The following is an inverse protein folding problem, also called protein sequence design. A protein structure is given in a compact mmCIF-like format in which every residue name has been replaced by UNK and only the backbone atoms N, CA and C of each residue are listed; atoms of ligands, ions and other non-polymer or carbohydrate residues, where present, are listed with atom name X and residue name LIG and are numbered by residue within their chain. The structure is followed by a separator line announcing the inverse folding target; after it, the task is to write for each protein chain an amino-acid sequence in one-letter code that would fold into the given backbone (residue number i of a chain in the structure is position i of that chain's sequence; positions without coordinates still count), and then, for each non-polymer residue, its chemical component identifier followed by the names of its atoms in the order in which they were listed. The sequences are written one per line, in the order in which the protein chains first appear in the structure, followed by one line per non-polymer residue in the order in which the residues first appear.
data_IF_977040482625
#
_entry.id   IF_977040482625
#
_cell.length_a   1.000
_cell.length_b   1.000
_cell.length_c   1.000
_cell.angle_alpha   90.00
_cell.angle_beta   90.00
_cell.angle_gamma   90.00
#
_symmetry.space_group_name_H-M   'P 1'
#
loop_
_entity.id
_entity.type
_entity.pdbx_description
1 polymer ?
#
# COMPACT_ATOMS: atom_id res chain seq x y z
N UNK A 1 -1.90 23.62 0.53
CA UNK A 1 -2.04 21.99 -0.05
C UNK A 1 -2.14 21.03 1.37
N UNK A 2 -3.25 20.12 1.05
CA UNK A 2 -2.77 19.44 1.84
C UNK A 2 -2.07 18.16 2.09
N UNK A 3 -1.67 17.65 3.07
CA UNK A 3 -0.34 16.82 3.18
C UNK A 3 -1.19 15.59 3.89
N UNK A 4 -0.49 14.60 3.08
CA UNK A 4 -0.87 12.90 3.55
C UNK A 4 0.00 12.36 3.94
N UNK A 5 0.55 11.40 5.17
CA UNK A 5 1.27 10.40 5.45
C UNK A 5 0.85 9.41 4.70
N UNK A 6 1.47 8.22 4.26
CA UNK A 6 1.39 7.03 3.89
C UNK A 6 1.93 5.91 5.12
N UNK A 7 1.64 4.75 5.47
CA UNK A 7 2.35 3.80 6.05
C UNK A 7 1.44 2.64 5.66
N UNK A 8 2.62 1.70 5.91
CA UNK A 8 2.21 0.37 5.80
C UNK A 8 1.63 -0.45 7.06
N UNK A 9 1.44 0.06 7.95
CA UNK A 9 0.58 0.13 8.73
C UNK A 9 1.80 -0.49 10.27
N UNK A 10 2.19 0.50 10.62
CA UNK A 10 2.89 0.50 11.96
C UNK A 10 2.34 1.00 12.66
N UNK A 11 1.86 0.29 13.64
CA UNK A 11 0.60 0.30 14.70
C UNK A 11 1.05 1.38 15.55
N UNK A 12 2.20 1.06 16.32
CA UNK A 12 3.05 2.55 17.34
C UNK A 12 3.28 3.96 16.90
N UNK A 13 3.21 3.67 15.42
CA UNK A 13 3.53 5.31 14.67
C UNK A 13 1.98 5.63 14.67
N UNK A 14 1.11 4.66 13.84
CA UNK A 14 -0.12 5.05 13.95
C UNK A 14 -0.66 6.05 15.35
N UNK A 15 -0.49 5.37 16.62
CA UNK A 15 -0.99 5.21 17.73
C UNK A 15 -0.14 7.04 18.13
N UNK A 16 0.82 7.28 17.79
CA UNK A 16 1.39 8.45 17.98
C UNK A 16 1.03 9.35 17.50
N UNK A 17 0.58 9.72 16.14
CA UNK A 17 0.07 9.84 14.85
C UNK A 17 -1.30 10.29 15.87
N UNK A 18 -2.22 9.44 16.30
CA UNK A 18 -2.80 9.95 16.38
C UNK A 18 -3.15 11.01 17.82
N UNK A 19 -2.13 10.61 18.77
CA UNK A 19 -1.96 12.04 20.16
C UNK A 19 -1.25 13.14 19.42
N UNK A 20 -0.69 13.37 18.35
CA UNK A 20 0.19 14.34 18.16
C UNK A 20 -1.47 15.63 17.54
N UNK A 21 -0.61 16.61 17.95
CA UNK A 21 -1.98 18.15 17.35
C UNK A 21 -1.70 18.33 16.17
N UNK A 22 -0.42 18.06 15.70
CA UNK A 22 0.01 18.57 14.44
C UNK A 22 -0.69 17.50 13.46
N UNK A 23 -1.11 16.31 13.54
CA UNK A 23 -2.10 15.50 13.16
C UNK A 23 -3.48 15.83 12.78
N UNK A 24 -3.90 16.91 13.26
CA UNK A 24 -5.28 17.27 12.80
C UNK A 24 -5.38 18.08 11.60
N UNK A 25 -3.88 18.66 10.98
CA UNK A 25 -4.19 18.85 9.61
C UNK A 25 -3.13 18.12 8.59
N UNK A 26 -2.70 16.76 8.79
CA UNK A 26 -2.47 15.92 7.67
C UNK A 26 -3.29 14.65 7.85
N UNK A 27 -3.72 14.31 6.65
CA UNK A 27 -4.31 13.01 6.14
C UNK A 27 -3.57 11.79 6.37
N UNK A 28 -4.29 10.18 7.25
CA UNK A 28 -3.32 9.39 6.63
C UNK A 28 -4.05 8.34 5.83
N UNK A 29 -3.22 7.84 4.78
CA UNK A 29 -3.09 6.72 4.04
C UNK A 29 -2.91 5.49 4.84
N UNK A 30 -3.41 4.33 4.58
CA UNK A 30 -2.84 3.21 5.61
C UNK A 30 -3.10 1.94 4.56
N UNK A 31 -1.82 1.80 4.21
CA UNK A 31 -1.80 0.31 3.09
C UNK A 31 -2.51 -1.03 3.81
N UNK A 32 -3.86 -0.91 3.40
CA UNK A 32 -4.08 -2.40 3.80
C UNK A 32 -3.80 -3.71 2.98
N UNK A 33 -3.57 -3.52 2.08
CA UNK A 33 -3.57 -4.71 0.56
C UNK A 33 -3.90 -5.93 0.48
N UNK A 34 -4.89 -6.48 1.50
CA UNK A 34 -5.28 -7.21 1.69
C UNK A 34 -6.49 -7.84 2.50
N UNK A 35 -7.95 -8.82 3.05
CA UNK A 35 -8.60 -8.70 3.85
C UNK A 35 -8.49 -9.70 4.48
N UNK A 36 -7.65 -10.58 4.86
CA UNK A 36 -7.11 -11.64 5.40
C UNK A 36 -5.68 -11.57 6.12
N UNK A 37 -5.41 -12.28 7.23
CA UNK A 37 -4.02 -12.09 7.54
C UNK A 37 -2.79 -12.97 6.17
N UNK A 38 -3.82 -14.43 6.16
CA UNK A 38 -3.46 -14.99 5.58
C UNK A 38 -2.41 -14.20 4.33
N UNK A 39 -3.08 -13.49 3.68
CA UNK A 39 -2.88 -13.08 2.89
C UNK A 39 -2.37 -12.03 2.69
N UNK A 40 -2.13 -10.89 4.15
CA UNK A 40 -1.90 -9.68 3.94
C UNK A 40 -0.11 -10.57 4.72
N UNK A 41 0.29 -11.52 5.34
CA UNK A 41 1.38 -12.21 5.42
C UNK A 41 2.35 -12.14 4.26
N UNK A 42 1.65 -12.46 3.27
CA UNK A 42 2.64 -13.12 1.79
C UNK A 42 2.99 -11.40 1.02
N UNK A 43 2.08 -10.25 1.27
CA UNK A 43 2.18 -8.86 0.27
C UNK A 43 2.62 -8.09 1.32
N UNK A 44 2.61 -8.12 2.75
CA UNK A 44 3.13 -7.18 3.82
C UNK A 44 3.60 -7.36 4.84
N UNK A 45 4.95 -8.31 4.85
CA UNK A 45 5.65 -9.04 6.19
C UNK A 45 5.27 -8.27 7.37
N UNK A 46 4.79 -6.82 7.46
CA UNK A 46 4.54 -5.99 8.69
C UNK A 46 3.33 -6.78 9.23
N UNK A 47 2.44 -7.49 8.64
CA UNK A 47 1.45 -7.90 9.14
C UNK A 47 1.68 -9.40 10.19
N UNK A 48 3.23 -9.76 9.89
CA UNK A 48 3.64 -10.88 11.08
C UNK A 48 3.51 -10.26 12.38
N UNK A 49 3.80 -8.71 12.41
CA UNK A 49 4.11 -8.09 13.78
C UNK A 49 2.84 -7.18 14.77
N UNK A 50 2.18 -6.95 13.45
CA UNK A 50 0.86 -5.93 13.43
C UNK A 50 -0.27 -6.73 12.86
N UNK A 51 -1.28 -7.89 13.34
CA UNK A 51 -2.05 -8.53 12.11
C UNK A 51 -3.53 -6.78 12.04
N UNK A 52 -4.49 -7.73 10.99
CA UNK A 52 -5.13 -6.33 10.17
C UNK A 52 -6.22 -5.87 11.69
N UNK A 53 -6.58 -6.66 12.73
CA UNK A 53 -7.24 -6.16 13.03
C UNK A 53 -6.63 -5.39 14.45
N UNK A 54 -5.45 -5.54 14.51
CA UNK A 54 -4.69 -4.36 15.85
C UNK A 54 -4.33 -2.97 15.23
N UNK A 55 -4.01 -3.17 13.57
CA UNK A 55 -3.83 -1.81 12.80
C UNK A 55 -5.37 -1.58 12.81
N UNK A 56 -6.53 -2.29 12.47
CA UNK A 56 -7.62 -1.44 12.26
C UNK A 56 -7.96 -0.64 13.83
N UNK A 57 -8.02 -1.48 14.58
CA UNK A 57 -8.03 -0.81 16.13
C UNK A 57 -7.38 0.56 16.42
N UNK A 58 -6.13 0.48 15.67
CA UNK A 58 -5.15 1.88 15.98
C UNK A 58 -5.86 2.79 15.24
N UNK A 59 -6.62 2.68 14.16
CA UNK A 59 -7.23 3.60 13.28
C UNK A 59 -8.34 4.42 13.89
N UNK A 60 -9.57 2.99 14.66
CA UNK A 60 -10.56 3.32 15.02
C UNK A 60 -10.11 3.97 15.98
N UNK A 61 -8.81 4.42 17.13
CA UNK A 61 -8.26 5.08 17.89
C UNK A 61 -8.13 6.60 17.59
N UNK A 62 -7.99 7.12 16.06
CA UNK A 62 -8.12 8.09 15.91
C UNK A 62 -9.07 9.15 15.86
N UNK A 63 -8.42 10.43 16.49
CA UNK A 63 -10.38 11.38 16.57
C UNK A 63 -11.05 11.75 15.61
N UNK A 64 -12.10 11.78 15.92
CA UNK A 64 -13.25 11.51 14.98
C UNK A 64 -13.24 12.46 13.71
N UNK A 65 -12.67 13.84 13.94
CA UNK A 65 -12.13 15.43 13.17
C UNK A 65 -11.07 14.59 12.12
N UNK A 66 -10.65 13.66 12.45
CA UNK A 66 -9.06 13.23 11.38
C UNK A 66 -9.56 11.98 10.61
N UNK A 67 -10.81 11.30 11.06
CA UNK A 67 -11.40 10.14 10.01
C UNK A 67 -11.72 10.57 8.44
N UNK A 68 -11.82 11.79 8.72
CA UNK A 68 -12.81 12.63 7.38
C UNK A 68 -11.27 12.09 5.84
N UNK A 69 -9.91 12.69 6.40
CA UNK A 69 -8.94 12.41 5.65
C UNK A 69 -8.01 10.74 5.99
N UNK A 70 -9.00 10.23 6.14
CA UNK A 70 -8.80 8.57 6.43
C UNK A 70 -8.45 8.18 4.46
N UNK A 71 -7.29 7.24 4.29
CA UNK A 71 -7.64 6.67 2.75
C UNK A 71 -6.96 5.44 3.24
N UNK A 72 -7.64 4.26 2.93
CA UNK A 72 -6.95 3.24 2.62
C UNK A 72 -6.99 2.64 1.31
N UNK A 73 -5.46 2.38 1.29
CA UNK A 73 -4.79 2.05 -0.01
C UNK A 73 -4.87 0.66 -0.34
N UNK A 74 -5.76 -0.10 -1.64
CA UNK A 74 -5.41 -1.57 -1.63
C UNK A 74 -4.83 -1.99 -3.05
N UNK A 75 -3.74 -2.25 -3.08
CA UNK A 75 -3.45 -2.80 -4.13
C UNK A 75 -3.75 -3.94 -4.63
N UNK A 76 -4.43 -4.13 -5.82
CA UNK A 76 -5.13 -5.51 -6.55
C UNK A 76 -4.12 -5.94 -6.89
N UNK A 77 -3.20 -7.64 -6.71
CA UNK A 77 -2.89 -8.49 -7.36
C UNK A 77 -4.11 -9.58 -8.01
N UNK A 78 -3.17 -10.08 -9.18
CA UNK A 78 -3.57 -11.11 -9.68
C UNK A 78 -4.19 -11.91 -9.05
N UNK A 79 -5.02 -12.84 -9.09
CA UNK A 79 -5.08 -14.23 -8.09
C UNK A 79 -4.41 -14.15 -6.80
N UNK A 80 -4.90 -13.18 -6.11
CA UNK A 80 -4.29 -13.35 -4.82
C UNK A 80 -5.38 -12.21 -3.91
N UNK A 81 -5.77 -11.32 -4.63
CA UNK A 81 -6.56 -10.34 -3.46
C UNK A 81 -7.55 -9.60 -4.12
N UNK A 82 -7.80 -9.94 -5.56
CA UNK A 82 -8.72 -9.43 -6.51
C UNK A 82 -10.07 -10.12 -6.49
N UNK A 83 -10.29 -10.64 -5.82
CA UNK A 83 -11.79 -11.96 -5.73
C UNK A 83 -13.04 -10.96 -5.60
N UNK A 84 -13.66 -11.62 -6.07
CA UNK A 84 -15.64 -10.86 -5.29
C UNK A 84 -15.29 -10.53 -4.24
N UNK A 85 -14.99 -12.05 -2.95
CA UNK A 85 -15.05 -11.95 -1.94
C UNK A 85 -14.31 -11.11 -1.03
N UNK A 86 -13.52 -10.88 -1.82
CA UNK A 86 -12.29 -9.71 -1.16
C UNK A 86 -12.88 -8.75 -1.10
N UNK A 87 -13.82 -8.31 -2.37
CA UNK A 87 -14.43 -7.01 -2.69
C UNK A 87 -15.35 -6.84 -1.13
N UNK A 88 -16.15 -7.68 -0.98
CA UNK A 88 -17.57 -7.85 -0.02
C UNK A 88 -16.37 -7.72 1.12
N UNK A 89 -15.31 -8.35 1.83
CA UNK A 89 -14.69 -8.72 3.04
C UNK A 89 -13.86 -7.21 2.97
N UNK A 90 -13.27 -6.47 2.29
CA UNK A 90 -13.10 -5.16 2.49
C UNK A 90 -14.03 -4.33 3.03
N UNK A 91 -15.49 -4.60 2.08
CA UNK A 91 -16.43 -3.69 2.53
C UNK A 91 -16.93 -3.93 4.23
N UNK A 92 -16.53 -5.25 4.66
CA UNK A 92 -17.22 -5.45 6.02
C UNK A 92 -16.17 -5.26 6.99
N UNK A 93 -14.51 -5.15 7.06
CA UNK A 93 -13.78 -4.68 7.65
C UNK A 93 -13.85 -2.90 7.69
N UNK A 94 -14.25 -2.77 7.08
CA UNK A 94 -14.04 -1.11 7.11
C UNK A 94 -15.15 -0.35 7.04
N UNK A 95 -16.38 -0.86 6.85
CA UNK A 95 -17.97 -0.05 6.86
C UNK A 95 -18.19 0.76 7.95
N UNK A 96 -17.36 0.43 9.25
CA UNK A 96 -17.23 1.69 10.14
C UNK A 96 -16.18 2.88 10.34
N UNK A 97 -15.96 3.31 9.12
CA UNK A 97 -14.65 4.21 8.89
C UNK A 97 -15.64 5.18 7.71
N UNK A 98 -15.24 6.74 8.19
CA UNK A 98 -15.62 7.48 6.86
C UNK A 98 -14.20 7.72 7.03
N UNK A 99 -14.17 6.95 5.14
CA UNK A 99 -12.65 6.81 4.72
C UNK A 99 -13.19 6.90 2.88
N UNK A 100 -11.96 6.96 2.45
CA UNK A 100 -11.70 6.64 0.85
C UNK A 100 -11.36 5.48 1.01
N UNK A 101 -11.33 4.99 -0.38
CA UNK A 101 -10.60 3.52 -0.63
C UNK A 101 -10.15 3.77 -2.06
N UNK A 102 -8.20 3.89 -1.99
CA UNK A 102 -7.32 3.94 -3.20
C UNK A 102 -7.25 2.33 -3.63
N UNK A 103 -8.02 2.04 -5.25
CA UNK A 103 -7.95 0.60 -5.46
C UNK A 103 -6.48 0.74 -6.89
N UNK A 104 -5.69 0.09 -6.36
CA UNK A 104 -4.30 0.47 -7.38
C UNK A 104 -3.76 -0.93 -8.02
N UNK A 105 -4.31 -1.21 -9.33
CA UNK A 105 -3.92 -2.34 -10.64
C UNK A 105 -2.82 -2.20 -9.85
N UNK A 106 -1.60 -3.59 -9.58
CA UNK A 106 -0.55 -3.53 -9.53
C UNK A 106 0.09 -3.32 -11.04
N UNK A 107 1.52 -2.86 -11.02
CA UNK A 107 2.09 -2.25 -11.91
C UNK A 107 3.13 -3.27 -11.86
N UNK A 108 3.49 -4.77 -12.77
CA UNK A 108 4.72 -5.36 -12.82
C UNK A 108 5.85 -5.06 -12.87
N UNK A 109 6.90 -5.50 -11.75
CA UNK A 109 8.34 -5.35 -12.16
C UNK A 109 9.37 -6.15 -11.68
N UNK A 110 10.60 -6.49 -12.41
CA UNK A 110 11.02 -7.52 -11.88
C UNK A 110 11.35 -8.31 -10.83
N UNK A 111 11.16 -7.48 -10.04
CA UNK A 111 11.72 -7.99 -8.31
C UNK A 111 10.74 -8.07 -7.61
N UNK A 112 9.02 -8.29 -8.03
CA UNK A 112 8.00 -8.40 -7.44
C UNK A 112 7.52 -9.74 -8.32
N UNK A 113 6.97 -11.14 -7.48
CA UNK A 113 6.35 -12.25 -8.21
C UNK A 113 4.95 -12.20 -9.05
N UNK A 114 4.22 -10.71 -9.07
CA UNK A 114 3.12 -10.67 -9.02
C UNK A 114 2.61 -9.98 -10.46
N UNK A 115 1.30 -9.84 -10.80
CA UNK A 115 0.95 -9.91 -11.98
C UNK A 115 -0.35 -9.33 -11.62
N UNK A 116 -0.63 -8.04 -12.72
CA UNK A 116 -1.62 -6.90 -12.48
C UNK A 116 -3.11 -7.96 -12.63
N UNK A 117 -4.03 -7.30 -12.31
CA UNK A 117 -5.06 -7.87 -12.82
C UNK A 117 -5.58 -7.81 -13.95
N UNK A 118 -7.00 -7.94 -14.55
CA UNK A 118 -7.30 -7.90 -15.90
C UNK A 118 -8.37 -6.68 -15.36
N UNK A 119 -8.17 -5.49 -16.30
CA UNK A 119 -9.63 -4.68 -16.98
C UNK A 119 -10.84 -4.74 -16.04
N UNK A 120 -11.19 -6.06 -16.53
CA UNK A 120 -12.28 -6.47 -16.12
C UNK A 120 -12.50 -7.00 -14.37
N UNK A 121 -12.02 -7.47 -13.90
CA UNK A 121 -11.50 -8.04 -12.53
C UNK A 121 -11.35 -6.86 -11.96
N UNK A 122 -10.89 -5.88 -12.17
CA UNK A 122 -11.02 -4.53 -11.62
C UNK A 122 -12.01 -3.62 -11.31
N UNK A 123 -12.70 -3.71 -12.50
CA UNK A 123 -13.80 -2.99 -12.64
C UNK A 123 -15.19 -3.61 -11.78
N UNK A 124 -15.10 -5.15 -11.48
CA UNK A 124 -15.83 -5.65 -10.95
C UNK A 124 -15.59 -5.92 -9.53
N UNK A 125 -14.70 -5.58 -8.68
CA UNK A 125 -14.25 -5.56 -7.32
C UNK A 125 -14.73 -3.80 -6.92
N UNK A 126 -14.35 -3.00 -8.26
CA UNK A 126 -14.80 -1.69 -7.84
C UNK A 126 -16.39 -2.05 -8.31
N UNK A 127 -16.84 -2.00 -8.66
CA UNK A 127 -18.62 -2.45 -9.06
C UNK A 127 -18.82 -3.09 -7.42
N UNK A 128 -18.82 -3.86 -7.03
CA UNK A 128 -18.87 -4.87 -5.84
C UNK A 128 -18.59 -3.98 -4.40
N UNK A 129 -17.10 -3.06 -4.21
CA UNK A 129 -17.07 -2.27 -3.40
C UNK A 129 -17.99 -0.99 -3.34
N UNK A 130 -17.91 -0.31 -4.29
CA UNK A 130 -18.93 0.73 -4.32
C UNK A 130 -20.65 0.03 -3.97
N UNK A 131 -20.97 -0.89 -4.25
CA UNK A 131 -22.32 -1.52 -4.37
C UNK A 131 -22.82 -1.55 -2.58
N UNK A 132 -21.19 -1.56 -2.01
CA UNK A 132 -21.10 -2.16 -0.62
C UNK A 132 -21.15 -0.88 0.18
N UNK A 133 -21.30 0.39 -0.70
CA UNK A 133 -21.48 1.48 0.28
C UNK A 133 -19.91 2.23 0.57
N UNK A 134 -18.88 1.49 -0.59
CA UNK A 134 -17.25 2.20 0.05
C UNK A 134 -17.36 3.45 -1.31
N UNK A 135 -16.40 4.58 -0.87
CA UNK A 135 -16.08 5.31 -1.58
C UNK A 135 -14.45 4.67 -2.38
N UNK A 136 -15.27 4.30 -3.37
CA UNK A 136 -13.47 3.76 -3.88
C UNK A 136 -13.24 4.77 -5.49
N UNK A 137 -11.93 4.83 -5.45
CA UNK A 137 -11.33 5.57 -6.26
C UNK A 137 -10.16 4.62 -7.10
N UNK A 138 -10.35 4.82 -8.31
CA UNK A 138 -9.28 4.12 -8.57
C UNK A 138 -8.27 5.10 -9.01
N UNK A 139 -6.85 4.62 -8.70
CA UNK A 139 -5.81 5.12 -8.90
C UNK A 139 -4.84 4.19 -10.03
N UNK A 140 -4.64 4.76 -11.13
CA UNK A 140 -3.64 4.66 -12.16
C UNK A 140 -2.53 4.86 -11.68
N UNK A 141 -1.28 4.16 -11.95
CA UNK A 141 -0.09 4.33 -11.62
C UNK A 141 0.28 5.57 -12.56
N UNK A 142 1.03 6.07 -12.30
CA UNK A 142 1.44 7.36 -13.29
C UNK A 142 3.11 6.51 -13.07
N UNK A 143 3.49 6.77 -14.94
CA UNK A 143 4.82 6.21 -15.17
C UNK A 143 5.37 4.79 -15.74
N UNK A 144 4.19 3.71 -15.86
CA UNK A 144 4.11 2.63 -16.53
C UNK A 144 5.30 2.62 -17.04
N UNK A 145 5.61 3.87 -18.09
CA UNK A 145 6.59 4.31 -19.30
C UNK A 145 7.82 4.15 -18.60
N UNK A 146 8.38 4.52 -17.31
CA UNK A 146 9.52 5.25 -16.54
C UNK A 146 10.07 4.26 -15.75
N UNK A 147 9.60 3.23 -15.08
CA UNK A 147 9.60 2.27 -14.31
C UNK A 147 9.89 3.12 -12.92
N UNK A 148 8.87 4.03 -12.69
CA UNK A 148 8.76 5.10 -11.87
C UNK A 148 7.68 4.50 -10.29
N UNK A 149 7.90 3.28 -9.94
CA UNK A 149 7.29 2.85 -8.75
C UNK A 149 7.91 3.19 -7.85
N UNK A 150 7.07 3.42 -6.68
CA UNK A 150 7.71 3.56 -4.98
C UNK A 150 8.32 2.18 -4.99
N UNK A 151 9.91 2.91 -4.89
CA UNK A 151 10.99 1.53 -4.29
C UNK A 151 11.80 1.45 -5.31
N UNK A 152 11.01 1.23 -6.75
CA UNK A 152 11.87 1.05 -7.76
C UNK A 152 12.91 1.84 -8.44
N UNK A 153 13.09 3.01 -8.15
CA UNK A 153 14.58 3.70 -8.06
C UNK A 153 15.16 3.70 -7.22
N UNK A 154 15.09 3.05 -5.73
CA UNK A 154 16.02 2.59 -4.89
C UNK A 154 16.88 1.68 -4.56
N UNK A 155 16.23 0.34 -5.56
CA UNK A 155 17.00 -0.54 -6.10
C UNK A 155 18.12 -0.42 -7.53
N UNK A 156 17.70 0.16 -7.97
CA UNK A 156 18.71 0.39 -9.59
C UNK A 156 19.81 1.08 -9.03
N UNK A 157 19.84 1.90 -7.65
CA UNK A 157 21.16 2.55 -7.48
C UNK A 157 21.85 2.12 -7.03
N UNK A 158 21.99 0.54 -5.99
CA UNK A 158 22.35 -0.69 -5.24
C UNK A 158 23.22 -1.27 -6.71
N UNK A 159 22.70 -1.39 -7.85
CA UNK A 159 24.15 -1.91 -8.74
C UNK A 159 24.63 -1.50 -10.07
N UNK A 160 24.90 0.15 -9.40
CA UNK A 160 25.83 0.48 -10.19
C UNK A 160 27.33 0.74 -9.36
N UNK A 161 27.59 0.10 -8.47
CA UNK A 161 28.86 0.32 -7.35
C UNK A 161 29.52 -1.03 -7.13
N UNK A 162 30.31 -1.73 -7.76
CA UNK A 162 31.59 -1.84 -7.68
C UNK A 162 32.10 -2.76 -9.04
N UNK A 163 33.03 -2.42 -10.32
CA UNK A 163 33.90 -2.92 -10.96
C UNK A 163 35.22 -1.49 -10.75
N UNK A 164 35.82 -1.27 -9.96
CA UNK A 164 36.84 -0.84 -9.97
C UNK A 164 38.41 -1.91 -10.43
N UNK A 165 38.93 -2.43 -10.91
CA UNK A 165 39.50 -3.62 -11.45
C UNK A 165 40.86 -2.59 -11.40
N UNK A 166 41.80 -2.42 -10.37
CA UNK A 166 43.18 -1.96 -10.15
C UNK A 166 43.72 -3.44 -10.52
N UNK A 167 44.34 -3.18 -12.01
CA UNK A 167 45.51 -3.48 -12.78
C UNK A 167 46.97 -3.26 -12.58
N UNK A 168 47.45 -4.17 -12.28
CA UNK A 168 49.20 -4.32 -11.64
C UNK A 168 50.15 -3.34 -12.37
N UNK A 169 50.40 -3.05 -11.47
CA UNK A 169 52.13 -1.99 -11.98
C UNK A 169 53.03 -2.61 -11.62
N UNK A 170 53.27 -3.26 -13.40
CA UNK A 170 55.18 -3.77 -13.41
C UNK A 170 55.86 -2.54 -12.80
N UNK A 171 56.62 -3.06 -12.35
CA UNK A 171 58.12 -2.71 -12.86
C UNK A 171 59.11 -3.55 -12.94
N UNK A 172 59.47 -2.61 -13.81
CA UNK A 172 61.05 -3.12 -14.81
C UNK A 172 62.08 -1.97 -15.06
N UNK A 173 63.12 -2.55 -15.14
CA UNK A 173 64.34 -2.44 -13.96
C UNK A 173 65.01 -0.82 -14.33
#
# INVERSE_FOLDING_TARGET
RRITISTSGLVPAIERFAKDPLSARVGLAVSLNATTDEVRDQVMPINLKWRITELLDAVRALPDDRRRDLTFEYVLLAEINDFEHDAHRLADLIRDFDCHVNVIPFNPHPHAPYRRPSSARVQRFMTIAKGRGLRVYLRTPRGDDIGAACGQLALEGEGEGTSSTHGPLTSTP
#
